data_IF_183568642738
#
_entry.id   IF_183568642738
#
_cell.length_a   1.000
_cell.length_b   1.000
_cell.length_c   1.000
_cell.angle_alpha   90.00
_cell.angle_beta   90.00
_cell.angle_gamma   90.00
#
_symmetry.space_group_name_H-M   'P 1'
#
loop_
_entity.id
_entity.type
_entity.pdbx_description
1 polymer ?
#
# COMPACT_ATOMS: atom_id res chain seq x y z
N UNK A 1 14.45 -14.76 -2.03
CA UNK A 1 13.37 -15.09 -3.11
C UNK A 1 12.69 -13.52 -2.74
N UNK A 2 12.26 -13.27 -4.04
CA UNK A 2 11.58 -11.75 -4.15
C UNK A 2 9.93 -12.30 -3.96
N UNK A 3 9.93 -11.28 -3.26
CA UNK A 3 8.15 -11.65 -2.46
C UNK A 3 7.72 -10.16 -2.66
N UNK A 4 6.22 -10.23 -2.90
CA UNK A 4 5.49 -9.59 -3.62
C UNK A 4 4.87 -8.88 -2.09
N UNK A 5 5.15 -7.38 -2.43
CA UNK A 5 4.20 -6.86 -0.67
C UNK A 5 2.86 -7.04 -0.89
N UNK A 6 2.02 -7.22 0.18
CA UNK A 6 0.77 -7.45 0.54
C UNK A 6 0.37 -6.02 0.51
N UNK A 7 -0.83 -5.89 0.18
CA UNK A 7 -1.55 -4.32 0.37
C UNK A 7 -2.97 -4.23 0.57
N UNK A 8 -3.73 -5.12 0.21
CA UNK A 8 -4.88 -4.45 0.38
C UNK A 8 -5.43 -5.08 1.54
N UNK A 9 -6.42 -4.54 2.31
CA UNK A 9 -7.00 -4.47 3.56
C UNK A 9 -5.25 -4.30 4.66
N UNK A 10 -4.54 -4.10 4.14
CA UNK A 10 -3.19 -3.36 4.99
C UNK A 10 -3.26 -2.09 5.48
N UNK A 11 -2.78 -1.85 6.71
CA UNK A 11 -2.43 -0.31 7.43
C UNK A 11 -1.59 0.28 6.36
N UNK A 12 -1.57 1.39 5.61
CA UNK A 12 -0.80 1.76 4.93
C UNK A 12 0.63 1.66 5.61
N UNK A 13 2.01 1.70 4.73
CA UNK A 13 3.21 1.83 5.70
C UNK A 13 4.06 2.31 4.79
N UNK A 14 4.59 3.31 5.04
CA UNK A 14 5.64 4.09 3.96
C UNK A 14 6.97 3.34 3.77
N UNK A 15 7.30 2.41 4.33
CA UNK A 15 8.41 1.57 4.03
C UNK A 15 8.25 0.93 2.77
N UNK A 16 6.45 0.64 3.13
CA UNK A 16 6.49 -0.75 1.47
C UNK A 16 5.46 -0.42 0.87
N UNK A 17 4.98 0.65 1.02
CA UNK A 17 3.39 1.20 0.12
C UNK A 17 3.95 3.23 0.20
N UNK A 18 3.96 3.67 -1.39
CA UNK A 18 3.78 4.69 -1.19
C UNK A 18 2.59 5.22 -2.22
N UNK A 19 1.68 6.01 -1.20
CA UNK A 19 0.42 6.91 -1.44
C UNK A 19 0.38 7.49 -2.67
N UNK A 20 -0.34 6.97 -4.04
CA UNK A 20 -0.33 7.75 -5.20
C UNK A 20 -1.42 8.44 -5.52
N UNK A 21 -2.52 8.49 -4.26
CA UNK A 21 -4.02 8.95 -4.44
C UNK A 21 -4.56 8.57 -3.50
N UNK A 22 -4.96 9.62 -2.59
CA UNK A 22 -6.20 9.83 -1.49
C UNK A 22 -7.72 9.79 -1.78
N UNK A 23 -8.05 8.72 -1.07
CA UNK A 23 -9.76 8.62 -1.79
C UNK A 23 -10.75 8.72 -0.75
N UNK A 24 -11.57 9.97 -0.81
CA UNK A 24 -11.98 10.50 0.12
C UNK A 24 -13.65 9.72 0.27
N UNK A 25 -14.26 10.00 1.75
CA UNK A 25 -15.27 9.55 1.69
C UNK A 25 -15.46 7.99 1.72
N UNK A 26 -14.75 7.05 2.14
CA UNK A 26 -14.70 5.51 2.22
C UNK A 26 -14.90 5.44 4.01
N UNK A 27 -14.74 6.51 4.60
CA UNK A 27 -15.93 5.99 6.16
C UNK A 27 -14.37 5.52 6.58
N UNK A 28 -14.93 5.91 8.46
CA UNK A 28 -13.51 6.10 9.28
C UNK A 28 -12.82 4.05 9.37
N UNK A 29 -14.05 2.97 8.73
CA UNK A 29 -12.64 1.97 8.85
C UNK A 29 -11.85 2.13 7.99
N UNK A 30 -12.14 2.71 6.80
CA UNK A 30 -10.91 2.85 5.21
C UNK A 30 -9.87 4.05 5.69
N UNK A 31 -10.35 4.58 6.49
CA UNK A 31 -9.18 5.63 6.92
C UNK A 31 -7.79 5.48 7.01
N UNK A 32 -6.72 5.98 6.10
CA UNK A 32 -5.29 5.72 6.59
C UNK A 32 -5.02 4.00 6.08
N UNK A 33 -6.05 3.59 5.94
CA UNK A 33 -5.54 1.81 5.19
C UNK A 33 -5.43 1.76 3.31
N UNK A 34 -4.96 0.50 2.94
CA UNK A 34 -4.58 0.52 1.87
C UNK A 34 -6.34 0.01 1.00
N UNK A 35 -6.64 0.84 -0.17
CA UNK A 35 -8.05 0.19 -0.48
C UNK A 35 -7.79 -0.06 -1.76
N UNK A 36 -6.90 0.19 -2.47
CA UNK A 36 -6.83 -0.44 -3.83
C UNK A 36 -5.26 -0.40 -4.07
N UNK A 37 -4.67 -1.36 -4.98
CA UNK A 37 -3.33 -1.73 -4.92
C UNK A 37 -3.06 -1.21 -6.49
N UNK A 38 -2.09 0.32 -6.88
CA UNK A 38 -2.30 0.61 -8.50
C UNK A 38 -1.16 -0.28 -8.50
N UNK A 39 0.37 -0.11 -8.51
CA UNK A 39 1.44 -1.00 -8.87
C UNK A 39 1.51 -2.00 -7.82
N UNK A 40 1.93 -3.68 -8.00
CA UNK A 40 2.51 -4.17 -7.02
C UNK A 40 4.05 -3.50 -6.63
N UNK A 41 4.27 -3.77 -5.63
CA UNK A 41 5.74 -3.70 -4.81
C UNK A 41 6.24 -5.62 -4.72
N UNK A 42 7.40 -4.96 -4.57
CA UNK A 42 8.45 -5.82 -4.12
C UNK A 42 9.33 -5.97 -3.01
N UNK A 43 10.04 -7.18 -1.86
CA UNK A 43 10.85 -7.28 -1.51
C UNK A 43 11.34 -8.24 -1.93
N UNK A 44 13.05 -7.88 -1.51
CA UNK A 44 13.78 -9.21 -1.64
C UNK A 44 14.61 -9.33 -0.51
N UNK A 45 14.33 -10.12 0.35
CA UNK A 45 14.75 -10.44 1.69
C UNK A 45 14.40 -9.43 2.41
N UNK A 46 14.70 -8.63 3.60
CA UNK A 46 14.24 -7.91 4.22
C UNK A 46 14.73 -6.15 3.68
N UNK A 47 14.32 -6.31 2.51
CA UNK A 47 15.12 -4.83 1.49
C UNK A 47 14.06 -4.77 0.57
N UNK A 48 13.17 -3.48 0.57
CA UNK A 48 12.01 -2.99 -0.52
C UNK A 48 13.03 -2.59 -1.71
N UNK A 49 12.67 -3.06 -2.77
CA UNK A 49 13.48 -2.91 -4.14
C UNK A 49 12.59 -2.04 -4.87
N UNK A 50 11.27 -2.45 -4.39
CA UNK A 50 10.09 -1.56 -5.47
C UNK A 50 8.77 -1.19 -4.86
N UNK A 51 8.63 -0.35 -3.95
CA UNK A 51 7.51 -0.15 -3.39
C UNK A 51 5.88 0.03 -3.72
N UNK A 52 5.42 -0.81 -3.34
CA UNK A 52 3.77 -0.91 -4.01
C UNK A 52 2.97 0.28 -4.03
N UNK A 53 2.62 1.25 -5.19
CA UNK A 53 1.88 2.59 -5.92
C UNK A 53 -0.01 1.83 -5.15
N UNK A 54 -0.33 2.39 -4.34
CA UNK A 54 -1.50 2.20 -3.50
C UNK A 54 -2.79 3.46 -3.16
N UNK A 55 -3.53 3.15 -3.05
CA UNK A 55 -4.76 4.84 -3.12
C UNK A 55 -5.03 4.30 -1.79
N UNK A 56 -5.11 4.99 -1.29
CA UNK A 56 -5.37 4.79 0.94
C UNK A 56 -6.40 5.53 0.83
N UNK A 57 -7.51 5.57 1.82
CA UNK A 57 -8.57 6.22 2.39
C UNK A 57 -8.50 7.37 3.07
N UNK A 58 -8.83 8.45 3.00
CA UNK A 58 -8.53 9.63 3.52
C UNK A 58 -10.41 9.88 4.37
#
# INVERSE_FOLDING_TARGET
GVKKIETEGKDFDVDFHEAVAMVPGMGDDKKGKVIDCLQTGYQLNEKVIRHAKVAVGQ
#
